data_IF_009950349845
#
_entry.id   IF_009950349845
#
_cell.length_a   1.000
_cell.length_b   1.000
_cell.length_c   1.000
_cell.angle_alpha   90.00
_cell.angle_beta   90.00
_cell.angle_gamma   90.00
#
_symmetry.space_group_name_H-M   'P 1'
#
loop_
_entity.id
_entity.type
_entity.pdbx_description
1 polymer ?
#
# COMPACT_ATOMS: atom_id res chain seq x y z
N UNK A 1 23.12 19.29 48.23
CA UNK A 1 21.81 19.94 47.73
C UNK A 1 21.40 20.69 48.92
N UNK A 2 21.23 21.95 48.68
CA UNK A 2 20.70 23.38 49.59
C UNK A 2 19.32 23.02 49.27
N UNK A 3 18.48 23.61 50.43
CA UNK A 3 17.13 23.67 51.05
C UNK A 3 16.63 24.79 49.82
N UNK A 4 15.54 24.29 48.96
CA UNK A 4 14.78 25.29 48.82
C UNK A 4 14.52 26.73 49.41
N UNK A 5 14.34 26.79 50.53
CA UNK A 5 14.38 27.92 50.74
C UNK A 5 16.07 28.90 50.98
N UNK A 6 16.87 28.62 50.45
CA UNK A 6 17.99 28.90 50.20
C UNK A 6 18.38 29.16 49.01
N UNK A 7 17.84 28.61 48.02
CA UNK A 7 17.75 29.01 46.48
C UNK A 7 16.69 30.81 46.25
N UNK A 8 15.75 30.71 47.23
CA UNK A 8 15.04 31.87 47.14
C UNK A 8 15.55 33.17 47.95
N UNK A 9 16.55 32.85 48.52
CA UNK A 9 17.09 34.35 49.44
C UNK A 9 18.22 34.63 49.08
N UNK A 10 18.82 33.58 47.86
CA UNK A 10 20.05 34.32 46.53
C UNK A 10 19.26 34.43 45.48
N UNK A 11 19.03 36.03 45.15
CA UNK A 11 18.51 36.44 43.91
C UNK A 11 19.90 36.39 42.88
N UNK A 12 20.97 36.40 42.94
CA UNK A 12 21.84 36.66 41.79
C UNK A 12 21.90 34.79 41.06
N UNK A 13 22.35 33.92 42.28
CA UNK A 13 22.14 32.70 42.18
C UNK A 13 20.46 31.65 41.92
N UNK A 14 19.70 32.27 42.14
CA UNK A 14 18.43 31.95 41.24
C UNK A 14 18.48 32.67 39.72
N UNK A 15 18.65 33.37 39.87
CA UNK A 15 18.84 34.38 38.02
C UNK A 15 19.95 33.21 37.37
N UNK A 16 20.74 33.04 37.75
CA UNK A 16 21.51 31.97 37.11
C UNK A 16 21.58 30.67 36.69
N UNK A 17 20.46 29.77 38.09
CA UNK A 17 19.90 29.11 37.68
C UNK A 17 18.75 28.91 36.75
N UNK A 18 17.82 29.70 36.92
CA UNK A 18 16.88 30.08 35.94
C UNK A 18 17.05 29.73 34.75
N UNK A 19 18.50 31.09 34.22
CA UNK A 19 19.03 30.78 32.81
C UNK A 19 19.18 29.51 32.50
N UNK A 20 20.11 28.58 33.07
CA UNK A 20 20.67 27.65 33.10
C UNK A 20 19.49 26.76 32.53
N UNK A 21 18.64 26.89 33.57
CA UNK A 21 17.28 25.89 33.43
C UNK A 21 16.83 26.25 31.99
N UNK A 22 16.37 27.14 31.55
CA UNK A 22 15.64 27.39 29.93
C UNK A 22 16.68 27.12 28.97
N UNK A 23 17.91 27.57 29.12
CA UNK A 23 18.78 27.00 28.35
C UNK A 23 19.06 25.34 28.24
N UNK A 24 18.75 25.26 29.35
CA UNK A 24 18.50 23.27 29.46
C UNK A 24 18.01 22.60 28.35
N UNK A 25 17.00 23.65 28.89
CA UNK A 25 15.43 23.24 27.92
C UNK A 25 15.26 23.23 26.52
N UNK A 26 16.00 24.46 26.23
CA UNK A 26 16.23 24.84 24.80
C UNK A 26 17.01 23.58 24.34
N UNK A 27 18.10 23.41 24.58
CA UNK A 27 19.37 22.42 23.67
C UNK A 27 18.83 20.86 24.21
N UNK A 28 18.13 20.69 24.65
CA UNK A 28 17.75 18.78 25.22
C UNK A 28 16.56 18.70 25.28
N UNK A 29 15.15 19.71 25.66
CA UNK A 29 13.91 19.00 25.97
C UNK A 29 12.99 19.76 24.96
N UNK A 30 13.69 20.86 23.99
CA UNK A 30 12.76 21.94 22.86
C UNK A 30 12.12 20.73 21.70
N UNK A 31 11.38 21.14 21.19
CA UNK A 31 10.97 19.84 19.91
C UNK A 31 12.21 20.12 18.94
N UNK A 32 13.22 21.24 18.68
CA UNK A 32 14.21 21.29 17.68
C UNK A 32 15.02 20.37 18.27
N UNK A 33 15.53 20.73 19.54
CA UNK A 33 16.44 19.87 19.95
C UNK A 33 16.19 18.21 20.06
N UNK A 34 15.11 17.83 20.35
CA UNK A 34 14.41 16.26 20.25
C UNK A 34 14.41 16.01 18.90
N UNK A 35 14.19 17.12 17.92
CA UNK A 35 14.06 16.75 15.71
C UNK A 35 15.56 16.47 15.77
N UNK A 36 16.40 17.18 16.23
CA UNK A 36 17.70 17.34 15.35
C UNK A 36 18.29 15.64 15.95
N UNK A 37 18.26 15.53 17.36
CA UNK A 37 19.22 13.96 18.02
C UNK A 37 18.03 12.81 17.60
N UNK A 38 16.54 13.22 17.16
CA UNK A 38 16.12 11.83 16.34
C UNK A 38 16.74 11.58 15.15
N UNK A 39 16.70 12.87 14.03
CA UNK A 39 17.55 12.28 12.83
C UNK A 39 18.54 12.10 13.16
N UNK A 40 19.80 12.48 13.73
CA UNK A 40 20.76 11.61 14.10
C UNK A 40 21.17 10.51 14.19
N UNK A 41 20.05 9.97 14.99
CA UNK A 41 19.53 8.53 15.45
C UNK A 41 19.26 7.78 14.17
N UNK A 42 18.19 7.89 13.57
CA UNK A 42 17.51 7.46 12.50
C UNK A 42 18.07 7.52 10.76
N UNK A 43 18.70 8.75 10.81
CA UNK A 43 18.96 8.91 9.50
C UNK A 43 20.57 7.52 9.17
N UNK A 44 21.17 7.17 9.75
CA UNK A 44 22.29 6.46 9.66
C UNK A 44 21.15 4.69 9.54
N UNK A 45 19.97 4.55 9.98
CA UNK A 45 19.83 3.43 9.65
C UNK A 45 18.81 3.58 8.78
N UNK A 46 18.02 4.76 7.81
CA UNK A 46 17.30 5.25 6.65
C UNK A 46 18.66 5.17 5.91
N UNK A 47 20.04 5.57 5.57
CA UNK A 47 20.94 5.05 4.90
C UNK A 47 21.51 3.96 4.76
N UNK A 48 21.34 2.73 6.04
CA UNK A 48 21.48 1.79 5.68
C UNK A 48 20.46 1.05 4.78
N UNK A 49 19.74 1.26 4.97
CA UNK A 49 18.11 0.56 4.69
C UNK A 49 18.42 1.07 2.80
N UNK A 50 18.49 2.17 2.80
CA UNK A 50 18.58 2.70 1.03
C UNK A 50 19.76 2.11 0.74
N UNK A 51 20.85 1.56 1.52
CA UNK A 51 21.80 0.89 0.91
C UNK A 51 21.60 -0.17 0.66
N UNK A 52 20.95 -1.02 1.25
CA UNK A 52 20.35 -2.09 0.56
C UNK A 52 19.08 -2.41 -0.30
N UNK A 53 18.74 -1.26 -0.23
CA UNK A 53 17.48 -1.28 -0.93
C UNK A 53 18.21 -0.78 -2.82
N UNK A 54 19.35 0.12 -2.98
CA UNK A 54 19.89 0.05 -3.98
C UNK A 54 20.96 -0.90 -4.70
N UNK A 55 20.88 -1.88 -4.09
CA UNK A 55 21.64 -3.10 -4.80
C UNK A 55 21.01 -3.45 -5.87
N UNK A 56 20.50 -3.18 -7.03
CA UNK A 56 19.74 -3.51 -8.37
C UNK A 56 20.45 -5.55 -8.66
N UNK A 57 19.45 -5.90 -8.56
CA UNK A 57 19.44 -6.91 -8.87
C UNK A 57 20.62 -7.78 -10.03
N UNK A 58 21.87 -7.84 -9.83
CA UNK A 58 22.04 -8.36 -11.26
C UNK A 58 21.66 -9.43 -11.94
N UNK A 59 21.60 -8.85 -12.81
CA UNK A 59 20.94 -9.64 -14.62
C UNK A 59 19.41 -9.28 -14.38
N UNK A 60 18.99 -7.74 -14.85
CA UNK A 60 17.60 -7.78 -15.44
C UNK A 60 17.77 -7.34 -16.46
N UNK A 61 17.16 -8.30 -18.05
CA UNK A 61 17.00 -7.39 -19.25
C UNK A 61 16.02 -6.91 -18.96
N UNK A 62 16.07 -5.10 -19.09
CA UNK A 62 15.78 -4.15 -19.37
C UNK A 62 13.80 -4.72 -19.02
N UNK A 63 13.38 -4.32 -18.05
CA UNK A 63 11.92 -3.71 -18.35
C UNK A 63 12.41 -2.31 -18.74
N UNK A 64 11.47 -2.15 -20.09
CA UNK A 64 11.26 -0.35 -20.42
C UNK A 64 11.26 0.30 -19.37
N UNK A 65 11.94 1.24 -19.13
CA UNK A 65 11.75 2.08 -18.31
C UNK A 65 11.08 3.30 -18.66
N UNK A 66 9.30 2.74 -17.44
CA UNK A 66 8.49 3.44 -17.83
C UNK A 66 8.37 4.78 -16.83
N UNK A 67 8.40 5.97 -16.94
CA UNK A 67 8.27 6.69 -15.91
C UNK A 67 7.07 7.08 -15.38
N UNK A 68 5.76 6.74 -15.59
CA UNK A 68 4.36 6.26 -14.77
C UNK A 68 3.56 4.40 -15.16
N UNK A 69 3.21 4.19 -14.10
CA UNK A 69 2.47 2.72 -14.20
C UNK A 69 1.26 3.01 -13.90
N UNK A 70 -0.07 2.37 -14.29
CA UNK A 70 -1.16 2.00 -13.69
C UNK A 70 -1.41 0.91 -13.41
N UNK A 71 -2.01 1.15 -11.91
CA UNK A 71 -2.37 -0.09 -11.29
C UNK A 71 -4.12 -0.29 -11.14
N UNK A 72 -4.45 -1.60 -10.96
CA UNK A 72 -5.63 -1.79 -10.87
C UNK A 72 -5.83 -3.09 -10.03
N UNK A 73 -7.19 -3.16 -9.44
CA UNK A 73 -7.48 -4.15 -8.84
C UNK A 73 -8.10 -5.18 -9.71
N UNK A 74 -8.76 -6.18 -9.85
CA UNK A 74 -9.13 -7.51 -10.66
C UNK A 74 -10.49 -7.73 -10.67
N UNK A 75 -10.91 -7.71 -9.19
CA UNK A 75 -12.38 -8.10 -9.26
C UNK A 75 -13.31 -6.64 -9.15
N UNK A 76 -14.45 -6.83 -9.63
CA UNK A 76 -15.52 -5.58 -9.56
C UNK A 76 -14.63 -4.37 -9.84
N UNK A 77 -13.49 -4.50 -10.64
CA UNK A 77 -13.09 -3.36 -11.53
C UNK A 77 -12.69 -3.31 -12.58
N UNK A 78 -11.46 -4.73 -12.97
CA UNK A 78 -11.44 -4.99 -14.35
C UNK A 78 -12.47 -6.02 -14.75
N UNK A 79 -13.18 -6.44 -13.78
CA UNK A 79 -14.17 -7.67 -14.29
C UNK A 79 -15.97 -7.34 -14.06
N UNK A 80 -16.48 -6.93 -14.70
CA UNK A 80 -18.40 -6.98 -14.77
C UNK A 80 -18.72 -6.58 -15.77
N UNK A 81 -18.02 -5.83 -16.77
CA UNK A 81 -18.72 -5.34 -18.06
C UNK A 81 -17.78 -5.72 -19.00
N UNK A 82 -17.73 -6.52 -20.20
CA UNK A 82 -16.82 -7.11 -21.07
C UNK A 82 -16.83 -5.85 -21.86
N UNK A 83 -17.09 -5.12 -22.16
CA UNK A 83 -17.14 -4.32 -23.66
C UNK A 83 -16.25 -2.89 -23.02
N UNK A 84 -16.29 -2.23 -22.19
CA UNK A 84 -15.23 -1.66 -21.37
C UNK A 84 -14.12 -2.43 -21.15
N UNK A 85 -13.93 -3.46 -20.74
CA UNK A 85 -12.86 -4.48 -20.65
C UNK A 85 -12.12 -4.59 -22.11
N UNK A 86 -12.91 -4.45 -22.75
CA UNK A 86 -12.11 -4.65 -24.28
C UNK A 86 -11.45 -3.37 -24.98
N UNK A 87 -11.84 -2.29 -24.53
CA UNK A 87 -11.64 -1.01 -24.79
C UNK A 87 -10.37 -0.64 -24.11
N UNK A 88 -10.42 -1.08 -22.83
CA UNK A 88 -9.51 -0.60 -21.72
C UNK A 88 -8.30 -1.69 -22.37
N UNK A 89 -8.47 -2.91 -22.48
CA UNK A 89 -7.25 -3.81 -22.59
C UNK A 89 -6.79 -3.36 -24.39
N UNK A 90 -7.49 -3.08 -25.59
CA UNK A 90 -6.99 -1.89 -26.53
C UNK A 90 -6.00 -0.87 -26.17
N UNK A 91 -6.75 0.18 -25.52
CA UNK A 91 -5.83 1.22 -24.59
C UNK A 91 -4.51 0.53 -24.16
N UNK A 92 -4.82 -0.10 -23.33
CA UNK A 92 -3.18 -0.26 -22.07
C UNK A 92 -2.27 -1.32 -23.73
N UNK A 93 -3.03 -1.92 -24.34
CA UNK A 93 -1.84 -2.34 -25.27
C UNK A 93 -1.40 -1.43 -26.65
N UNK A 94 -2.06 -0.29 -26.77
CA UNK A 94 -1.29 0.65 -26.96
C UNK A 94 -0.52 1.80 -26.47
N UNK A 95 -0.46 1.69 -26.01
CA UNK A 95 -0.09 2.74 -24.52
C UNK A 95 1.02 1.59 -23.56
N UNK A 96 1.45 0.20 -24.11
CA UNK A 96 2.44 -0.62 -23.30
C UNK A 96 3.76 0.27 -23.37
N UNK A 97 4.47 0.47 -24.05
CA UNK A 97 5.64 1.62 -24.19
C UNK A 97 5.43 3.17 -23.55
N UNK A 98 4.81 3.15 -22.65
CA UNK A 98 4.33 4.49 -22.25
C UNK A 98 4.02 4.09 -20.63
N UNK A 99 3.73 2.97 -20.53
CA UNK A 99 3.53 3.03 -19.05
C UNK A 99 3.63 1.62 -18.75
N UNK A 100 4.30 1.15 -17.24
CA UNK A 100 4.05 -0.28 -16.67
C UNK A 100 2.40 -0.54 -16.69
N UNK A 101 1.73 -1.87 -16.49
CA UNK A 101 0.96 -2.60 -16.03
C UNK A 101 0.68 -3.41 -15.49
N UNK A 102 0.21 -3.03 -14.04
CA UNK A 102 0.48 -3.93 -13.02
C UNK A 102 -1.42 -3.75 -12.67
N UNK A 103 -1.54 -5.51 -12.06
CA UNK A 103 -3.15 -5.50 -11.36
C UNK A 103 -2.58 -5.79 -9.93
N UNK A 104 -3.19 -5.13 -8.86
CA UNK A 104 -3.04 -5.26 -7.42
C UNK A 104 -4.45 -5.83 -6.89
N UNK A 105 -4.45 -7.80 -6.66
CA UNK A 105 -5.32 -8.39 -6.12
C UNK A 105 -5.49 -8.89 -4.68
N UNK A 106 -6.74 -9.20 -4.30
CA UNK A 106 -6.97 -10.33 -2.98
C UNK A 106 -6.34 -11.68 -3.69
N UNK A 107 -6.79 -12.30 -4.67
CA UNK A 107 -6.44 -13.16 -5.16
C UNK A 107 -4.82 -13.73 -4.95
N UNK A 108 -4.72 -15.55 -4.85
CA UNK A 108 -3.68 -15.97 -4.91
C UNK A 108 -3.51 -15.94 -6.43
N UNK A 109 -1.75 -16.29 -6.67
CA UNK A 109 -1.08 -16.34 -8.26
C UNK A 109 -2.25 -16.62 -8.81
N UNK A 110 -2.13 -18.07 -9.22
CA UNK A 110 -3.12 -19.10 -10.05
C UNK A 110 -4.52 -18.70 -9.90
N UNK A 111 -5.01 -18.47 -8.79
CA UNK A 111 -6.36 -17.99 -9.45
C UNK A 111 -6.40 -16.57 -10.02
N UNK A 112 -5.53 -15.83 -10.06
CA UNK A 112 -5.92 -14.16 -10.93
C UNK A 112 -5.28 -14.67 -11.97
N UNK A 113 -4.44 -15.86 -12.12
CA UNK A 113 -3.63 -16.07 -13.75
C UNK A 113 -4.97 -16.93 -14.83
N UNK A 114 -5.65 -17.70 -13.66
CA UNK A 114 -6.95 -18.27 -14.51
C UNK A 114 -7.75 -17.50 -14.53
N UNK A 115 -8.04 -16.44 -13.65
CA UNK A 115 -9.47 -15.89 -14.07
C UNK A 115 -8.83 -14.46 -15.54
N UNK A 116 -7.53 -14.32 -15.54
CA UNK A 116 -7.11 -13.58 -16.39
C UNK A 116 -7.32 -13.73 -17.68
N UNK A 117 -6.95 -14.81 -17.94
CA UNK A 117 -6.92 -15.66 -19.04
C UNK A 117 -8.16 -16.29 -19.73
N UNK A 118 -8.78 -16.69 -18.64
CA UNK A 118 -10.68 -16.70 -18.95
C UNK A 118 -11.03 -15.30 -19.23
N UNK A 119 -10.86 -14.19 -19.35
CA UNK A 119 -11.54 -12.74 -19.71
C UNK A 119 -10.72 -11.82 -20.53
N UNK A 120 -9.23 -12.54 -21.30
CA UNK A 120 -8.42 -12.17 -22.38
C UNK A 120 -7.65 -11.19 -21.63
N UNK A 121 -8.07 -10.83 -20.05
CA UNK A 121 -6.80 -9.48 -19.66
C UNK A 121 -5.64 -9.73 -19.89
N UNK A 122 -5.18 -8.37 -20.26
CA UNK A 122 -3.74 -8.32 -20.90
C UNK A 122 -2.66 -8.74 -19.95
N UNK A 123 -1.78 -9.68 -19.85
CA UNK A 123 -0.54 -9.99 -19.18
C UNK A 123 0.09 -8.24 -18.71
N UNK A 124 0.07 -8.52 -17.38
CA UNK A 124 0.86 -7.11 -16.30
C UNK A 124 2.04 -7.16 -16.40
N UNK A 125 2.96 -6.08 -16.29
CA UNK A 125 4.47 -5.95 -15.75
C UNK A 125 4.10 -6.49 -14.67
N UNK A 126 3.76 -6.17 -13.75
CA UNK A 126 3.85 -6.33 -12.54
C UNK A 126 2.37 -6.86 -11.85
N UNK A 127 2.47 -7.94 -11.10
CA UNK A 127 1.18 -8.85 -10.68
C UNK A 127 1.11 -9.17 -8.74
N UNK A 128 1.17 -8.03 -7.99
CA UNK A 128 0.56 -7.93 -6.64
C UNK A 128 -0.56 -8.64 -6.61
N UNK A 129 -0.53 -9.86 -5.58
CA UNK A 129 -1.45 -10.98 -5.55
C UNK A 129 -1.45 -10.85 -3.80
N UNK A 130 -2.59 -12.08 -2.98
CA UNK A 130 -2.59 -12.52 -2.06
C UNK A 130 -2.73 -11.16 -1.30
N UNK A 131 -3.61 -9.86 -1.34
CA UNK A 131 -3.67 -8.85 -0.79
C UNK A 131 -2.31 -7.94 -0.92
N UNK A 132 -1.45 -7.95 -1.63
CA UNK A 132 -0.36 -7.24 -1.63
C UNK A 132 1.10 -7.85 -0.74
N UNK A 133 0.57 -9.55 -0.79
CA UNK A 133 1.71 -10.26 0.30
C UNK A 133 2.91 -10.87 -0.53
N UNK A 134 2.24 -10.34 -2.33
CA UNK A 134 3.69 -11.21 -3.05
C UNK A 134 3.32 -10.31 -4.36
N UNK A 135 4.66 -10.03 -4.58
CA UNK A 135 5.17 -9.10 -6.26
C UNK A 135 5.46 -9.94 -7.10
N UNK A 136 5.05 -10.05 -8.44
CA UNK A 136 5.60 -10.88 -9.46
C UNK A 136 5.61 -10.51 -10.45
N UNK A 137 6.98 -10.33 -10.96
CA UNK A 137 7.41 -9.66 -12.36
C UNK A 137 7.12 -10.46 -13.81
N UNK A 138 6.52 -9.82 -14.94
CA UNK A 138 6.81 -10.12 -15.93
C UNK A 138 8.44 -10.48 -16.69
N UNK A 139 8.73 -11.26 -17.86
CA UNK A 139 7.07 -12.07 -18.41
C UNK A 139 7.25 -13.25 -17.66
N UNK A 140 8.37 -13.77 -16.69
CA UNK A 140 8.28 -15.16 -15.95
C UNK A 140 7.62 -15.18 -14.34
N UNK A 141 6.85 -14.00 -14.58
CA UNK A 141 6.15 -14.05 -12.96
C UNK A 141 7.12 -13.95 -11.81
N UNK A 142 8.57 -13.79 -11.88
CA UNK A 142 9.56 -13.75 -10.65
C UNK A 142 8.72 -13.14 -9.74
N UNK A 143 9.04 -13.83 -8.44
CA UNK A 143 8.50 -13.71 -6.98
C UNK A 143 9.83 -12.15 -6.81
N UNK A 144 9.18 -11.07 -6.28
CA UNK A 144 10.08 -10.36 -5.12
C UNK A 144 10.81 -10.87 -4.32
N UNK A 145 11.99 -11.05 -3.86
CA UNK A 145 12.37 -11.73 -2.58
C UNK A 145 13.00 -10.88 -2.02
N UNK A 146 12.40 -9.62 -2.03
CA UNK A 146 13.05 -8.70 -0.83
C UNK A 146 11.58 -8.32 0.25
N UNK A 147 10.48 -8.35 -0.79
CA UNK A 147 9.64 -8.01 -0.31
C UNK A 147 8.98 -8.99 0.91
N UNK A 148 9.15 -10.28 0.98
CA UNK A 148 8.28 -11.27 2.05
C UNK A 148 9.48 -10.69 3.76
N UNK A 149 10.80 -10.46 2.93
CA UNK A 149 11.46 -10.25 4.13
C UNK A 149 10.95 -9.03 4.76
N UNK A 150 10.76 -7.85 3.89
CA UNK A 150 10.48 -6.24 4.39
C UNK A 150 9.12 -6.90 5.48
N UNK A 151 7.71 -7.33 4.90
CA UNK A 151 6.87 -7.91 5.57
C UNK A 151 6.37 -8.85 7.01
N UNK A 152 7.58 -9.85 7.02
CA UNK A 152 7.33 -10.91 7.45
C UNK A 152 7.70 -10.41 9.19
N UNK A 153 7.88 -8.97 9.55
CA UNK A 153 8.37 -8.32 10.85
C UNK A 153 7.29 -8.87 11.64
N UNK A 154 7.53 -8.69 12.88
CA UNK A 154 6.16 -9.48 13.60
C UNK A 154 4.60 -9.95 13.37
N UNK A 155 4.89 -10.97 11.92
CA UNK A 155 3.86 -12.10 11.62
C UNK A 155 3.77 -13.35 12.66
N UNK A 156 2.65 -13.26 13.06
CA UNK A 156 2.59 -14.01 14.19
C UNK A 156 1.16 -15.18 13.78
N UNK A 157 1.31 -15.89 12.42
CA UNK A 157 -0.31 -16.33 11.97
C UNK A 157 -1.08 -16.96 12.99
N UNK A 158 -0.36 -18.19 13.84
CA UNK A 158 -1.32 -18.57 14.31
C UNK A 158 -1.51 -18.00 15.76
N UNK A 159 -1.31 -16.94 16.84
CA UNK A 159 -1.44 -16.16 17.88
C UNK A 159 -2.87 -15.17 16.89
N UNK A 160 -2.61 -14.61 15.27
CA UNK A 160 -4.08 -14.23 14.73
C UNK A 160 -5.07 -15.23 14.42
N UNK A 161 -5.07 -16.09 14.33
CA UNK A 161 -5.62 -17.41 14.16
C UNK A 161 -6.15 -17.89 15.94
N UNK A 162 -6.01 -17.78 16.60
CA UNK A 162 -6.36 -18.15 18.24
C UNK A 162 -7.14 -17.19 18.14
N UNK A 163 -7.09 -16.01 17.98
CA UNK A 163 -8.14 -15.03 18.34
C UNK A 163 -9.16 -15.15 17.25
N UNK A 164 -9.28 -14.92 16.16
CA UNK A 164 -10.10 -14.75 15.38
C UNK A 164 -11.14 -16.07 15.03
N UNK A 165 -10.70 -17.79 15.29
CA UNK A 165 -11.19 -18.40 14.82
C UNK A 165 -12.27 -18.50 16.51
N UNK A 166 -12.13 -17.88 17.15
CA UNK A 166 -13.57 -17.58 18.28
C UNK A 166 -14.21 -16.65 18.36
N UNK A 167 -14.11 -15.81 17.27
CA UNK A 167 -14.99 -14.92 16.86
C UNK A 167 -16.48 -15.26 16.41
N UNK A 168 -17.47 -15.04 17.06
CA UNK A 168 -18.96 -15.10 16.23
C UNK A 168 -18.96 -14.68 14.50
N UNK A 169 -19.73 -15.29 13.68
CA UNK A 169 -19.72 -14.66 12.32
C UNK A 169 -18.21 -14.96 11.47
N UNK A 170 -17.44 -15.45 12.48
CA UNK A 170 -16.42 -15.34 11.05
C UNK A 170 -16.37 -17.53 10.70
N UNK A 171 -15.69 -16.86 8.97
CA UNK A 171 -15.11 -18.44 9.22
C UNK A 171 -13.89 -18.73 8.08
N UNK A 172 -13.36 -19.56 8.69
CA UNK A 172 -12.14 -19.70 8.06
C UNK A 172 -11.82 -19.73 6.79
N UNK A 173 -11.29 -19.57 5.60
CA UNK A 173 -11.77 -19.71 4.29
C UNK A 173 -10.81 -20.59 3.57
N UNK A 174 -11.39 -21.88 2.95
CA UNK A 174 -10.21 -22.86 2.53
C UNK A 174 -9.34 -22.64 2.37
N UNK A 175 -8.44 -23.73 2.61
CA UNK A 175 -7.06 -23.32 2.31
C UNK A 175 -6.14 -23.44 0.89
N UNK A 176 -7.03 -23.45 0.07
CA UNK A 176 -6.63 -22.71 -0.96
C UNK A 176 -6.70 -20.79 -1.49
N UNK A 177 -7.79 -20.39 -0.47
CA UNK A 177 -7.06 -19.06 0.21
C UNK A 177 -6.97 -18.49 1.03
N UNK A 178 -5.69 -19.19 1.47
CA UNK A 178 -4.71 -18.81 2.79
C UNK A 178 -3.31 -18.58 1.82
N UNK A 179 -2.82 -18.26 2.91
CA UNK A 179 -1.22 -18.01 1.93
C UNK A 179 -0.67 -18.08 3.46
N UNK A 180 1.23 -18.01 2.99
CA UNK A 180 1.98 -17.34 4.19
C UNK A 180 1.88 -16.42 5.07
N UNK A 181 1.29 -15.66 4.02
CA UNK A 181 1.32 -13.65 4.92
C UNK A 181 -0.46 -13.47 4.65
N UNK A 182 -1.23 -14.42 4.45
CA UNK A 182 -2.10 -13.89 4.48
C UNK A 182 -3.37 -15.19 4.66
N UNK A 183 -4.43 -14.27 6.02
CA UNK A 183 -5.71 -15.40 6.72
C UNK A 183 -6.71 -14.85 6.09
N UNK A 184 -7.37 -15.67 5.61
CA UNK A 184 -9.12 -15.15 4.87
C UNK A 184 -9.97 -15.98 6.00
N UNK A 185 -10.57 -15.30 5.91
CA UNK A 185 -12.34 -16.01 6.33
C UNK A 185 -13.16 -15.20 5.35
N UNK A 186 -14.55 -15.96 5.80
CA UNK A 186 -15.97 -14.82 5.22
C UNK A 186 -16.05 -14.97 6.65
N UNK A 187 -16.67 -13.49 6.59
CA UNK A 187 -17.56 -12.62 7.51
C UNK A 187 -18.92 -12.56 7.23
N UNK A 188 -20.21 -12.60 8.56
CA UNK A 188 -21.21 -12.40 8.44
C UNK A 188 -21.12 -10.97 9.41
N UNK A 189 -21.79 -10.20 8.29
CA UNK A 189 -21.58 -8.78 9.30
C UNK A 189 -23.13 -8.53 10.44
N UNK A 190 -23.62 -9.62 10.26
CA UNK A 190 -25.00 -9.59 11.26
C UNK A 190 -24.51 -10.37 13.01
N UNK A 191 -23.27 -11.38 12.32
CA UNK A 191 -23.46 -11.96 13.65
C UNK A 191 -21.92 -11.96 14.16
N UNK A 192 -20.89 -11.19 13.20
CA UNK A 192 -19.70 -10.77 13.32
C UNK A 192 -19.45 -9.68 14.04
N UNK A 193 -18.24 -9.41 15.32
CA UNK A 193 -18.01 -7.99 15.24
C UNK A 193 -17.70 -7.09 14.61
N UNK A 194 -17.68 -5.92 14.68
CA UNK A 194 -17.32 -4.66 13.60
C UNK A 194 -16.03 -4.43 13.37
N UNK A 195 -15.61 -4.02 12.54
CA UNK A 195 -13.88 -3.76 12.23
C UNK A 195 -12.90 -3.50 13.20
N UNK A 196 -13.67 -2.07 13.83
CA UNK A 196 -12.76 -1.67 14.70
C UNK A 196 -13.12 -2.43 16.02
N UNK A 197 -13.93 -3.37 16.27
CA UNK A 197 -13.66 -4.01 17.70
C UNK A 197 -12.84 -5.47 17.09
N UNK A 198 -12.89 -5.98 16.09
CA UNK A 198 -11.59 -6.83 15.60
C UNK A 198 -10.54 -6.59 15.71
N UNK A 199 -9.77 -5.34 15.40
CA UNK A 199 -9.03 -4.46 15.27
C UNK A 199 -8.73 -4.24 17.08
N UNK A 200 -9.29 -4.14 17.69
CA UNK A 200 -9.12 -3.69 18.97
C UNK A 200 -8.56 -4.99 19.68
N UNK A 201 -9.29 -6.26 19.45
CA UNK A 201 -9.00 -7.28 19.87
C UNK A 201 -8.16 -8.14 19.30
N UNK A 202 -7.40 -8.12 18.73
CA UNK A 202 -5.89 -7.70 17.82
C UNK A 202 -4.68 -6.97 18.15
N UNK A 203 -5.01 -5.68 18.68
CA UNK A 203 -4.26 -5.07 18.99
C UNK A 203 -3.94 -5.03 20.98
N UNK A 204 -4.88 -5.89 21.38
CA UNK A 204 -5.12 -5.95 22.72
C UNK A 204 -4.00 -7.08 23.03
N UNK A 205 -3.89 -8.17 21.92
CA UNK A 205 -3.03 -9.16 21.74
C UNK A 205 -1.66 -9.12 21.09
N UNK A 206 -1.21 -7.53 21.44
CA UNK A 206 -0.41 -7.06 20.55
C UNK A 206 0.34 -7.54 19.09
N UNK A 207 -0.84 -7.85 18.21
CA UNK A 207 -0.51 -8.52 16.95
C UNK A 207 -0.65 -7.54 16.17
N UNK A 208 0.41 -7.07 15.65
CA UNK A 208 0.85 -6.29 14.45
C UNK A 208 -0.08 -6.65 13.09
N UNK A 209 -0.90 -6.27 13.07
CA UNK A 209 -1.76 -6.54 11.77
C UNK A 209 -2.41 -5.66 11.13
N UNK A 210 -2.82 -5.97 9.75
CA UNK A 210 -3.55 -5.11 8.89
C UNK A 210 -4.96 -6.03 8.54
N UNK A 211 -6.35 -5.90 8.74
CA UNK A 211 -7.36 -6.68 8.79
C UNK A 211 -8.13 -5.65 8.02
N UNK A 212 -8.07 -6.04 6.32
CA UNK A 212 -9.24 -5.80 5.19
C UNK A 212 -10.34 -6.15 5.09
N UNK A 213 -11.58 -5.63 4.96
CA UNK A 213 -12.79 -5.77 4.15
C UNK A 213 -13.29 -5.69 2.83
N UNK A 214 -13.18 -6.91 2.28
CA UNK A 214 -13.31 -6.65 0.78
C UNK A 214 -15.20 -6.85 0.85
N UNK A 215 -16.04 -6.53 -0.13
CA UNK A 215 -17.48 -6.97 -0.63
C UNK A 215 -18.62 -7.12 0.65
N UNK A 216 -17.82 -6.36 1.38
CA UNK A 216 -18.83 -7.44 2.94
C UNK A 216 -18.84 -8.59 3.41
N UNK A 217 -18.01 -9.33 2.24
CA UNK A 217 -18.14 -10.69 2.77
C UNK A 217 -16.88 -11.37 2.92
N UNK A 218 -15.75 -10.32 2.56
CA UNK A 218 -14.23 -11.49 3.09
C UNK A 218 -13.44 -10.13 3.98
N UNK A 219 -13.19 -10.82 4.64
CA UNK A 219 -12.26 -10.40 5.54
C UNK A 219 -10.50 -10.99 5.66
N UNK A 220 -9.98 -10.52 5.38
CA UNK A 220 -8.03 -10.38 5.45
C UNK A 220 -7.31 -10.23 6.32
N UNK A 221 -6.40 -11.08 6.75
CA UNK A 221 -5.48 -10.11 7.59
C UNK A 221 -4.15 -10.77 7.33
N UNK A 222 -3.65 -9.26 7.08
CA UNK A 222 -1.87 -9.67 6.86
C UNK A 222 -0.98 -8.96 7.65
N UNK A 223 0.04 -9.15 7.44
CA UNK A 223 1.46 -8.01 8.29
C UNK A 223 0.70 -6.79 8.30
N UNK A 224 1.03 -6.28 8.89
CA UNK A 224 1.31 -4.54 9.31
C UNK A 224 2.04 -3.64 8.34
N UNK A 225 2.92 -4.76 7.79
CA UNK A 225 3.38 -3.86 6.71
C UNK A 225 3.57 -4.35 5.37
N UNK A 226 2.34 -5.05 4.98
CA UNK A 226 1.55 -5.85 3.62
C UNK A 226 0.24 -4.88 3.55
N UNK A 227 0.02 -4.82 2.00
CA UNK A 227 -1.03 -4.22 1.53
C UNK A 227 -1.09 -4.25 0.11
N UNK A 228 -1.89 -3.75 -0.56
CA UNK A 228 -2.25 -3.45 -2.45
C UNK A 228 -1.23 -2.01 -2.14
N UNK A 229 -1.22 -0.71 -1.35
CA UNK A 229 -0.53 0.20 -1.94
C UNK A 229 0.92 0.20 -1.16
N UNK A 230 1.36 -0.06 -0.13
CA UNK A 230 2.55 -0.70 0.19
C UNK A 230 3.92 -1.65 -0.60
N UNK A 231 2.48 -2.57 -1.50
CA UNK A 231 3.40 -3.45 -2.49
C UNK A 231 3.88 -2.61 -3.92
N UNK A 232 2.62 -1.41 -4.17
CA UNK A 232 2.37 -0.44 -5.13
C UNK A 232 3.82 0.36 -4.91
N UNK A 233 4.09 0.94 -3.51
CA UNK A 233 4.93 2.01 -2.71
C UNK A 233 6.17 1.25 -3.74
N UNK A 234 6.40 0.03 -2.66
CA UNK A 234 7.83 -0.89 -2.76
C UNK A 234 7.91 -0.87 -4.19
N UNK A 235 7.28 -1.36 -5.28
CA UNK A 235 7.19 -1.42 -6.36
C UNK A 235 7.88 -0.29 -7.14
N UNK A 236 7.16 1.01 -6.72
CA UNK A 236 7.24 2.86 -7.48
C UNK A 236 8.78 3.37 -7.16
N UNK A 237 9.00 2.74 -6.18
CA UNK A 237 10.11 3.16 -5.53
C UNK A 237 11.78 2.33 -6.00
N UNK A 238 11.22 0.95 -5.90
CA UNK A 238 12.05 0.06 -6.82
C UNK A 238 12.65 0.01 -7.89
N UNK A 239 11.53 0.87 -8.89
CA UNK A 239 11.75 1.78 -10.49
C UNK A 239 11.78 3.03 -10.44
N UNK A 240 12.14 3.58 -9.08
CA UNK A 240 12.08 5.29 -9.88
C UNK A 240 10.95 5.98 -10.53
N UNK A 241 9.82 5.22 -10.28
CA UNK A 241 8.63 5.82 -10.44
C UNK A 241 8.16 6.97 -9.39
N UNK A 242 7.62 8.00 -10.25
CA UNK A 242 7.05 9.01 -8.89
C UNK A 242 6.29 8.52 -8.55
N UNK A 243 5.04 8.72 -7.11
CA UNK A 243 4.23 7.93 -7.12
C UNK A 243 2.73 9.18 -7.95
N UNK A 244 3.47 10.71 -7.94
CA UNK A 244 2.40 11.16 -8.94
C UNK A 244 2.15 10.88 -10.50
N UNK A 245 3.25 9.73 -10.84
CA UNK A 245 2.97 8.96 -11.95
C UNK A 245 2.16 7.91 -12.17
N UNK A 246 1.69 7.75 -10.95
CA UNK A 246 1.16 6.20 -10.73
C UNK A 246 -0.53 6.52 -10.64
N UNK A 247 -1.22 6.01 -11.63
CA UNK A 247 -2.50 5.52 -11.63
C UNK A 247 -3.22 4.63 -10.96
N UNK A 248 -4.04 4.61 -10.00
CA UNK A 248 -4.11 3.13 -8.88
C UNK A 248 -5.60 3.07 -9.19
N UNK A 249 -6.54 2.24 -9.59
CA UNK A 249 -7.63 2.28 -9.85
C UNK A 249 -8.35 0.46 -8.53
N UNK A 250 -9.80 1.33 -8.13
CA UNK A 250 -10.12 0.27 -7.37
C UNK A 250 -11.36 0.53 -6.47
N UNK A 251 -12.04 -0.21 -6.16
CA UNK A 251 -13.74 -0.08 -5.53
C UNK A 251 -13.82 -0.77 -4.23
N UNK A 252 -12.82 -1.17 -3.98
CA UNK A 252 -13.54 -1.91 -2.56
C UNK A 252 -12.26 -1.36 -1.61
N UNK A 253 -12.70 -1.61 -0.21
CA UNK A 253 -11.71 -1.56 1.33
C UNK A 253 -10.22 -1.73 1.03
N UNK A 254 -9.95 -2.87 0.82
CA UNK A 254 -8.53 -2.91 0.24
C UNK A 254 -8.12 -2.51 -0.76
N UNK A 255 -9.04 -1.47 -1.20
CA UNK A 255 -7.73 -0.61 -2.67
C UNK A 255 -7.54 0.41 -2.09
N UNK A 256 -7.84 0.80 -0.94
CA UNK A 256 -8.01 2.35 -0.09
C UNK A 256 -6.53 2.45 -0.05
N UNK A 257 -6.19 2.06 0.57
CA UNK A 257 -4.93 2.69 0.58
C UNK A 257 -3.72 2.58 -0.44
N UNK A 258 -3.74 2.03 -1.83
CA UNK A 258 -2.95 2.51 -2.93
C UNK A 258 -3.99 3.49 -3.78
N UNK A 259 -4.68 3.70 -3.19
CA UNK A 259 -5.69 4.85 -4.19
C UNK A 259 -5.37 6.36 -2.66
N UNK A 260 -4.25 6.32 -2.15
CA UNK A 260 -3.90 7.68 -1.23
C UNK A 260 -2.61 7.92 -1.10
N UNK A 261 -2.33 9.05 -0.57
CA UNK A 261 -1.21 9.68 -0.52
C UNK A 261 -0.72 10.83 -2.07
N UNK A 262 0.35 10.48 -2.30
CA UNK A 262 0.59 11.08 -3.75
C UNK A 262 -0.22 10.38 -5.16
N UNK A 263 -0.71 9.21 -4.91
CA UNK A 263 -0.91 8.24 -6.31
C UNK A 263 -2.06 9.47 -6.97
N UNK A 264 -2.73 9.43 -7.67
CA UNK A 264 -3.37 9.49 -8.58
C UNK A 264 -4.11 8.39 -8.63
N UNK A 265 -5.46 8.58 -8.38
CA UNK A 265 -6.86 7.43 -8.11
C UNK A 265 -7.69 7.63 -9.10
N UNK A 266 -8.39 6.64 -9.10
CA UNK A 266 -10.06 5.93 -9.64
C UNK A 266 -10.72 5.51 -8.87
N UNK A 267 -11.64 6.30 -8.64
CA UNK A 267 -12.61 5.30 -7.45
C UNK A 267 -13.75 5.22 -8.85
N UNK A 268 -13.84 3.63 -9.10
CA UNK A 268 -15.14 3.01 -9.93
C UNK A 268 -16.50 3.50 -9.46
N UNK A 269 -17.37 3.60 -10.41
CA UNK A 269 -19.04 4.03 -9.38
C UNK A 269 -19.64 2.58 -8.84
N UNK A 270 -19.46 1.52 -9.26
CA UNK A 270 -19.58 0.22 -8.51
C UNK A 270 -18.76 -0.10 -7.40
N UNK A 271 -18.70 0.66 -6.39
CA UNK A 271 -17.50 1.07 -5.54
C UNK A 271 -18.68 0.35 -4.02
N UNK A 272 -17.62 0.26 -3.11
CA UNK A 272 -18.08 -0.04 -1.50
C UNK A 272 -18.01 1.06 -0.91
N UNK A 273 -19.03 1.91 -1.00
CA UNK A 273 -18.77 3.65 -0.18
C UNK A 273 -18.69 3.48 1.44
N UNK A 274 -19.41 1.90 2.09
CA UNK A 274 -18.95 1.83 3.56
C UNK A 274 -17.55 1.52 3.86
N UNK A 275 -17.27 0.88 2.99
CA UNK A 275 -15.66 0.87 2.81
C UNK A 275 -14.36 1.55 2.43
N UNK A 276 -14.65 2.26 1.93
CA UNK A 276 -13.59 3.39 1.45
C UNK A 276 -14.09 4.67 2.10
N UNK A 277 -14.78 4.96 3.34
CA UNK A 277 -15.07 5.99 3.98
C UNK A 277 -13.77 6.71 4.15
N UNK A 278 -12.63 7.02 4.34
CA UNK A 278 -11.75 7.48 4.55
C UNK A 278 -11.26 8.27 3.31
N UNK A 279 -11.79 7.83 1.85
CA UNK A 279 -10.97 8.42 0.98
C UNK A 279 -12.04 9.61 0.53
N UNK A 280 -11.25 11.00 0.77
CA UNK A 280 -11.75 12.27 0.59
C UNK A 280 -12.05 13.20 -0.79
N UNK A 281 -12.49 13.60 -1.17
CA UNK A 281 -12.62 14.61 -2.61
C UNK A 281 -11.55 15.47 -2.64
N UNK A 282 -10.24 14.65 -2.74
CA UNK A 282 -9.16 15.52 -3.44
C UNK A 282 -8.53 15.80 -4.66
N UNK A 283 -7.59 16.72 -5.18
CA UNK A 283 -7.70 17.03 -6.47
C UNK A 283 -6.77 15.73 -7.53
N UNK A 284 -6.55 14.56 -6.44
CA UNK A 284 -5.89 13.52 -7.08
C UNK A 284 -6.64 12.33 -6.59
N UNK A 285 -8.01 12.42 -6.65
CA UNK A 285 -8.97 10.91 -6.59
C UNK A 285 -9.98 11.59 -7.08
N UNK A 286 -10.30 10.45 -8.58
CA UNK A 286 -11.39 10.77 -9.69
C UNK A 286 -12.58 10.03 -8.58
N UNK A 287 -13.94 10.35 -8.97
CA UNK A 287 -14.81 9.26 -8.46
C UNK A 287 -15.41 9.18 -9.97
N UNK A 288 -14.97 8.19 -10.61
CA UNK A 288 -15.69 7.66 -12.03
C UNK A 288 -17.41 7.96 -11.57
N UNK A 289 -18.01 8.02 -13.01
CA UNK A 289 -19.24 8.17 -13.31
C UNK A 289 -19.46 6.51 -13.59
N UNK A 290 -18.81 5.46 -14.07
CA UNK A 290 -18.86 4.53 -14.84
C UNK A 290 -18.17 3.61 -14.22
N UNK A 291 -18.91 2.65 -14.02
CA UNK A 291 -18.42 1.03 -13.16
C UNK A 291 -17.74 0.73 -13.59
N UNK A 292 -16.64 -0.72 -13.27
CA UNK A 292 -15.77 -1.64 -13.79
C UNK A 292 -14.51 -0.71 -14.37
N UNK A 293 -14.24 -1.41 -15.59
CA UNK A 293 -13.44 -0.66 -16.63
C UNK A 293 -13.28 0.81 -17.45
N UNK A 294 -14.82 1.14 -17.18
CA UNK A 294 -15.20 2.29 -18.12
C UNK A 294 -14.65 3.69 -17.31
N UNK A 295 -15.06 3.22 -15.57
CA UNK A 295 -14.68 4.20 -14.70
C UNK A 295 -12.94 4.84 -14.35
N UNK A 296 -12.10 3.07 -14.81
CA UNK A 296 -10.11 3.66 -14.85
C UNK A 296 -10.41 4.23 -16.88
N UNK A 297 -11.42 4.27 -17.48
CA UNK A 297 -10.84 4.90 -18.71
C UNK A 297 -11.55 6.14 -18.48
N UNK A 298 -12.29 6.83 -17.81
CA UNK A 298 -12.96 8.05 -17.61
C UNK A 298 -11.93 8.52 -16.71
N UNK A 299 -11.00 7.95 -15.99
CA UNK A 299 -10.01 8.54 -15.24
C UNK A 299 -8.46 8.65 -15.86
N UNK A 300 -8.43 8.04 -17.20
CA UNK A 300 -7.21 8.02 -17.51
C UNK A 300 -7.35 9.23 -18.77
N UNK A 301 -8.64 9.39 -19.47
CA UNK A 301 -9.12 10.30 -19.92
C UNK A 301 -8.57 11.75 -19.00
N UNK A 302 -9.70 11.92 -18.05
CA UNK A 302 -9.67 12.86 -16.75
C UNK A 302 -8.05 13.70 -16.56
N UNK A 303 -7.11 12.41 -16.13
CA UNK A 303 -5.86 13.11 -16.18
C UNK A 303 -4.62 13.32 -17.08
N UNK A 304 -5.47 12.78 -18.25
CA UNK A 304 -4.42 12.69 -19.22
C UNK A 304 -3.33 12.09 -19.31
N UNK A 305 -3.51 10.73 -19.18
CA UNK A 305 -2.06 9.81 -18.25
C UNK A 305 -1.04 9.70 -19.28
N UNK A 306 -1.62 9.63 -20.22
CA UNK A 306 -0.80 8.94 -21.86
C UNK A 306 -0.17 10.01 -22.76
N UNK A 307 -0.75 11.40 -22.52
CA UNK A 307 0.00 13.15 -23.87
C UNK A 307 1.08 13.26 -23.08
N UNK A 308 1.64 13.11 -21.94
CA UNK A 308 3.05 13.42 -21.86
C UNK A 308 4.01 11.99 -21.41
N UNK A 309 3.76 11.03 -22.16
CA UNK A 309 4.53 9.92 -22.03
C UNK A 309 5.82 10.26 -22.41
N UNK A 310 6.81 9.89 -22.09
CA UNK A 310 8.33 9.96 -22.73
C UNK A 310 8.58 8.59 -22.50
N UNK A 311 8.53 7.98 -24.51
CA UNK A 311 9.13 7.02 -24.95
C UNK A 311 11.01 6.65 -24.79
N UNK A 312 11.37 6.18 -23.79
CA UNK A 312 12.77 5.91 -23.95
C UNK A 312 13.47 5.51 -25.77
N UNK A 313 14.14 6.49 -26.41
CA UNK A 313 14.80 6.56 -27.43
C UNK A 313 15.50 5.03 -27.45
N UNK A 314 15.32 4.11 -28.62
CA UNK A 314 16.00 3.22 -28.71
C UNK A 314 17.43 2.94 -28.84
N UNK A 315 17.98 4.20 -28.63
CA UNK A 315 19.64 4.52 -28.82
C UNK A 315 20.00 4.77 -27.67
N UNK A 316 19.23 4.67 -26.25
CA UNK A 316 19.92 4.27 -25.15
C UNK A 316 21.01 5.48 -24.96
N UNK A 317 20.34 7.33 -25.82
CA UNK A 317 20.66 8.45 -24.94
C UNK A 317 19.97 8.82 -24.59
N UNK A 318 19.97 8.96 -22.68
CA UNK A 318 19.25 10.60 -22.31
C UNK A 318 20.00 11.77 -22.72
#
# INVERSE_FOLDING_TARGET
MGSPLQVLSDWEGWQQKSSNGLQGVREHYSWQAHAVRYLEVVRPIIDKTEALVRQPPRTRRAMLYHDRAIFTDLDQNLLGDPKSLAILVKVLRENRKCATFGIATGRRLESALKVMKQYGILEPDVLITSGGTEIHYAPKLTQDRGWPRHIEYHWAPSAVRRVLDQLPGLELQPRTEQSRFKISYYIDPRNAPGLDEINKLLHQEELSVTVNLSFGQFLDVLPIRASKGFALRYFAHRWDIPLEHVLAAGGSGADEDMMRGNTLAAVVANRHDEELSQLVDMDRIYFAKQSYAGGILEALDHYDFYNNCTVPSADGTV
#
